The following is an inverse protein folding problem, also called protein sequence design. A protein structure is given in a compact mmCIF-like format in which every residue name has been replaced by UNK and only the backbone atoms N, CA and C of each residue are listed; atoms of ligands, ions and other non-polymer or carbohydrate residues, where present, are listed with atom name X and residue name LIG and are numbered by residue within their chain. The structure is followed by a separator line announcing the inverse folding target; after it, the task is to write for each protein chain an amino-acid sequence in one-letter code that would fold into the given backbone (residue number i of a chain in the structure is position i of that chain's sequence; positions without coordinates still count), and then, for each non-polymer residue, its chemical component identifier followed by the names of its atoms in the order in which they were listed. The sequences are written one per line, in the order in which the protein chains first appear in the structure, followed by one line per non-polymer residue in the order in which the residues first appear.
data_IF_146353269166
#
_entry.id   IF_146353269166
#
_cell.length_a   1.000
_cell.length_b   1.000
_cell.length_c   1.000
_cell.angle_alpha   90.00
_cell.angle_beta   90.00
_cell.angle_gamma   90.00
#
_symmetry.space_group_name_H-M   'P 1'
#
loop_
_entity.id
_entity.type
_entity.pdbx_description
1 polymer ?
#
# COMPACT_ATOMS: atom_id res chain seq x y z
N UNK A 1 -4.99 -48.03 -60.33
CA UNK A 1 -3.53 -47.55 -59.33
C UNK A 1 -3.44 -45.66 -59.10
N UNK A 2 -4.11 -45.43 -57.87
CA UNK A 2 -3.52 -45.36 -56.98
C UNK A 2 -3.12 -43.55 -57.14
N UNK A 3 -4.28 -42.41 -56.75
CA UNK A 3 -3.71 -41.12 -56.25
C UNK A 3 -2.79 -40.92 -55.26
N UNK A 4 -1.97 -40.38 -54.92
CA UNK A 4 -1.49 -40.08 -53.46
C UNK A 4 -1.28 -38.50 -53.53
N UNK A 5 -2.17 -37.84 -52.91
CA UNK A 5 -1.87 -36.09 -52.58
C UNK A 5 -0.93 -36.61 -51.12
N UNK A 6 0.30 -35.80 -51.01
CA UNK A 6 1.34 -35.93 -50.21
C UNK A 6 1.71 -34.34 -49.76
N UNK A 7 0.85 -33.60 -48.84
CA UNK A 7 1.16 -32.31 -48.14
C UNK A 7 2.53 -32.24 -48.05
N UNK A 8 2.75 -31.11 -48.85
CA UNK A 8 4.29 -30.88 -48.01
C UNK A 8 3.79 -29.93 -46.59
N UNK A 9 4.39 -30.18 -45.50
CA UNK A 9 4.61 -29.88 -44.08
C UNK A 9 5.12 -28.85 -43.85
N UNK A 10 4.56 -27.49 -44.16
CA UNK A 10 4.70 -26.41 -43.67
C UNK A 10 5.57 -26.26 -42.28
N UNK A 11 7.01 -26.45 -41.83
CA UNK A 11 7.12 -26.17 -40.54
C UNK A 11 7.29 -24.79 -40.88
N UNK A 12 6.05 -24.33 -39.90
CA UNK A 12 6.67 -22.95 -39.42
C UNK A 12 7.54 -23.12 -38.42
N UNK A 13 8.56 -22.90 -38.50
CA UNK A 13 8.99 -21.87 -36.88
C UNK A 13 8.36 -21.36 -36.27
N UNK A 14 7.70 -21.57 -35.11
CA UNK A 14 6.66 -21.14 -33.58
C UNK A 14 8.06 -20.84 -33.12
N UNK A 15 8.38 -19.63 -33.24
CA UNK A 15 9.66 -18.65 -32.45
C UNK A 15 8.75 -18.54 -31.02
N UNK A 16 8.58 -19.23 -29.81
CA UNK A 16 8.00 -19.27 -28.92
C UNK A 16 8.96 -18.10 -27.79
N UNK A 17 8.67 -16.97 -28.45
CA UNK A 17 9.72 -15.99 -27.51
C UNK A 17 8.68 -15.94 -26.16
N UNK A 18 9.93 -16.87 -25.33
CA UNK A 18 9.62 -16.85 -23.76
C UNK A 18 9.91 -15.39 -23.13
N UNK A 19 9.20 -15.04 -22.58
CA UNK A 19 9.05 -13.44 -22.10
C UNK A 19 10.28 -14.09 -20.48
N UNK A 20 11.56 -13.65 -20.36
CA UNK A 20 12.39 -14.27 -19.32
C UNK A 20 12.35 -13.13 -17.88
N UNK A 21 11.43 -14.03 -17.33
CA UNK A 21 11.72 -13.35 -16.36
C UNK A 21 13.04 -13.60 -15.35
N UNK A 22 13.49 -12.18 -15.03
CA UNK A 22 14.77 -12.28 -14.92
C UNK A 22 14.91 -11.97 -12.56
N UNK A 23 15.78 -12.21 -11.56
CA UNK A 23 15.59 -12.25 -10.37
C UNK A 23 16.59 -11.22 -10.13
N UNK A 24 16.83 -10.02 -9.98
CA UNK A 24 17.82 -9.30 -9.04
C UNK A 24 18.72 -9.57 -8.58
N UNK A 25 19.94 -8.95 -7.80
CA UNK A 25 20.66 -9.27 -6.59
C UNK A 25 19.91 -9.24 -5.42
N UNK A 26 19.16 -8.07 -5.57
CA UNK A 26 17.98 -7.67 -4.63
C UNK A 26 16.87 -8.51 -4.11
N UNK A 27 16.69 -9.63 -5.15
CA UNK A 27 15.62 -10.86 -4.96
C UNK A 27 14.49 -10.13 -5.16
N UNK A 28 13.92 -9.31 -5.91
CA UNK A 28 13.02 -8.02 -7.07
C UNK A 28 13.09 -9.07 -8.21
N UNK A 29 12.02 -9.53 -8.66
CA UNK A 29 11.56 -10.13 -10.38
C UNK A 29 11.29 -8.94 -11.24
N UNK A 30 12.10 -8.59 -12.42
CA UNK A 30 12.22 -8.29 -13.02
C UNK A 30 11.18 -8.97 -14.51
N UNK A 31 10.65 -8.72 -15.33
CA UNK A 31 10.23 -8.90 -16.65
C UNK A 31 10.86 -7.94 -17.74
N UNK A 32 11.80 -8.92 -18.63
CA UNK A 32 12.69 -8.36 -19.53
C UNK A 32 11.55 -7.88 -20.92
N UNK A 33 10.82 -6.62 -21.51
CA UNK A 33 10.32 -6.71 -22.47
C UNK A 33 10.99 -6.70 -23.82
N UNK A 34 10.65 -7.12 -24.92
CA UNK A 34 11.72 -7.40 -26.29
C UNK A 34 11.83 -6.21 -26.95
N UNK A 35 12.03 -4.94 -26.29
CA UNK A 35 12.34 -3.72 -26.60
C UNK A 35 13.69 -3.06 -25.84
N UNK A 36 14.16 -4.15 -24.90
CA UNK A 36 15.11 -3.79 -24.18
C UNK A 36 15.36 -3.20 -22.99
N UNK A 37 13.44 -2.48 -23.08
CA UNK A 37 13.02 -2.08 -21.54
C UNK A 37 12.70 -3.18 -20.48
N UNK A 38 12.73 -3.09 -19.58
CA UNK A 38 12.62 -4.03 -18.33
C UNK A 38 11.41 -3.15 -17.29
N UNK A 39 10.57 -4.30 -16.96
CA UNK A 39 9.43 -3.88 -15.86
C UNK A 39 9.76 -4.59 -14.60
N UNK A 40 9.65 -3.58 -13.58
CA UNK A 40 9.69 -4.40 -12.51
C UNK A 40 8.15 -5.33 -11.94
N UNK A 41 8.33 -6.81 -12.03
CA UNK A 41 7.53 -7.59 -11.60
C UNK A 41 6.86 -6.93 -10.26
N UNK A 42 6.33 -6.45 -10.23
CA UNK A 42 5.83 -5.89 -8.40
C UNK A 42 5.83 -7.34 -7.63
N UNK A 43 6.78 -7.50 -6.82
CA UNK A 43 6.67 -8.66 -6.06
C UNK A 43 5.60 -8.48 -4.99
N UNK A 44 4.75 -8.22 -5.00
CA UNK A 44 3.50 -8.62 -4.33
C UNK A 44 4.23 -9.51 -3.00
N UNK A 45 5.39 -9.45 -2.47
CA UNK A 45 5.77 -9.46 -1.09
C UNK A 45 4.55 -8.89 -0.38
N UNK A 46 3.70 -10.03 -0.23
CA UNK A 46 2.52 -9.38 1.16
C UNK A 46 3.48 -9.50 2.00
N UNK A 47 4.07 -8.46 2.86
CA UNK A 47 4.69 -8.04 3.43
C UNK A 47 3.52 -7.67 4.45
N UNK A 48 2.73 -8.12 5.32
CA UNK A 48 1.09 -8.06 6.14
C UNK A 48 1.40 -6.66 6.78
N UNK A 49 1.91 -5.78 6.45
CA UNK A 49 1.43 -4.62 6.59
C UNK A 49 0.40 -3.84 6.99
N UNK A 50 -0.15 -3.51 8.28
CA UNK A 50 -1.81 -3.52 8.41
C UNK A 50 -2.62 -4.36 7.93
N UNK A 51 -2.71 -5.44 8.55
CA UNK A 51 -4.17 -6.71 7.97
C UNK A 51 -4.91 -6.27 9.67
N UNK A 52 -5.65 -5.29 9.49
CA UNK A 52 -6.96 -4.98 10.19
C UNK A 52 -8.10 -5.80 9.88
N UNK A 53 -8.94 -6.48 10.69
CA UNK A 53 -10.28 -7.57 10.25
C UNK A 53 -11.44 -6.58 11.07
N UNK A 54 -12.35 -6.77 10.46
CA UNK A 54 -13.56 -6.56 10.62
C UNK A 54 -13.88 -7.18 12.58
N UNK A 55 -13.80 -8.09 12.81
CA UNK A 55 -13.12 -8.20 14.15
C UNK A 55 -12.67 -7.23 15.10
N UNK A 56 -11.66 -6.83 14.72
CA UNK A 56 -10.84 -5.41 15.65
C UNK A 56 -11.94 -4.42 15.47
N UNK A 57 -13.11 -3.96 15.61
CA UNK A 57 -13.64 -2.80 15.34
C UNK A 57 -15.13 -3.47 16.79
N UNK A 58 -14.88 -2.12 17.55
CA UNK A 58 -16.55 -1.73 18.27
C UNK A 58 -17.50 -1.60 17.96
N UNK A 59 -18.46 -1.79 17.20
CA UNK A 59 -19.71 -1.24 16.48
C UNK A 59 -20.87 -1.50 17.06
N UNK A 60 -21.54 0.33 17.51
CA UNK A 60 -22.87 0.20 18.15
C UNK A 60 -23.57 1.06 16.97
N UNK A 61 -24.76 1.37 17.36
CA UNK A 61 -25.87 2.08 16.36
C UNK A 61 -25.11 2.79 16.13
N UNK A 62 -24.46 4.03 17.00
CA UNK A 62 -24.13 5.52 17.03
C UNK A 62 -22.57 5.62 16.27
N UNK A 63 -21.75 4.68 16.90
CA UNK A 63 -20.25 4.96 16.74
C UNK A 63 -19.58 3.41 16.77
N UNK A 64 -18.20 3.47 15.96
CA UNK A 64 -17.39 2.58 15.45
C UNK A 64 -16.31 2.57 16.21
N UNK A 65 -15.45 1.99 17.09
CA UNK A 65 -14.04 2.09 17.25
C UNK A 65 -13.40 1.19 17.11
N UNK A 66 -11.88 1.26 17.07
CA UNK A 66 -11.37 0.74 17.38
C UNK A 66 -11.08 -0.50 18.14
N UNK A 67 -10.89 -1.54 18.44
CA UNK A 67 -10.74 -2.24 19.90
C UNK A 67 -9.54 -2.13 20.42
N UNK A 68 -8.18 -2.46 19.93
CA UNK A 68 -7.01 -2.56 20.33
C UNK A 68 -6.60 -1.12 20.23
N UNK A 69 -5.03 -1.05 20.82
CA UNK A 69 -4.50 0.48 20.62
C UNK A 69 -3.45 0.56 19.70
N UNK A 70 -2.35 -0.70 18.69
CA UNK A 70 -1.83 -0.48 18.08
C UNK A 70 -2.26 -1.24 16.98
N UNK A 71 -1.27 -1.13 15.49
CA UNK A 71 -1.49 -1.72 14.47
C UNK A 71 -0.04 -2.16 14.00
N UNK A 72 0.26 -2.84 13.11
CA UNK A 72 1.89 -2.89 12.69
C UNK A 72 1.98 -1.96 11.17
N UNK A 73 2.82 -1.29 11.17
CA UNK A 73 2.90 -0.79 10.01
C UNK A 73 4.63 -0.61 9.75
N UNK A 74 4.92 0.08 8.19
CA UNK A 74 5.72 -0.35 8.04
C UNK A 74 6.99 0.97 8.08
N UNK A 75 7.94 1.28 8.41
CA UNK A 75 8.58 2.03 8.68
C UNK A 75 9.73 2.33 7.80
N UNK A 76 10.62 2.85 7.44
CA UNK A 76 11.73 3.44 6.25
C UNK A 76 12.69 2.26 5.94
N UNK A 77 12.91 1.62 6.92
CA UNK A 77 13.59 0.40 6.66
C UNK A 77 12.56 -0.86 6.15
N UNK A 78 11.47 -0.53 5.62
CA UNK A 78 10.06 -1.66 5.43
C UNK A 78 10.23 -2.53 5.77
N UNK A 79 10.42 -2.54 7.43
CA UNK A 79 10.10 -3.32 8.63
C UNK A 79 9.12 -2.75 9.43
N UNK A 80 7.91 -3.90 9.67
CA UNK A 80 6.57 -3.80 10.74
C UNK A 80 7.34 -3.10 11.73
N UNK A 81 6.77 -2.15 12.39
CA UNK A 81 6.79 -1.45 13.77
C UNK A 81 5.65 -1.25 14.47
N UNK A 82 5.55 -1.37 15.78
CA UNK A 82 4.23 -0.97 15.90
C UNK A 82 4.10 0.05 16.42
N UNK A 83 2.76 0.82 15.83
CA UNK A 83 2.66 2.23 16.18
C UNK A 83 0.63 2.12 16.54
N UNK A 84 0.62 3.21 17.51
CA UNK A 84 -0.39 3.66 17.90
C UNK A 84 -1.72 3.84 16.71
N UNK A 85 -3.07 3.30 16.72
CA UNK A 85 -3.78 3.09 15.87
C UNK A 85 -5.10 3.53 16.91
N UNK A 86 -5.75 4.75 16.64
CA UNK A 86 -7.45 5.10 16.77
C UNK A 86 -7.87 5.27 15.55
N UNK A 87 -9.31 5.02 15.63
CA UNK A 87 -10.47 4.56 14.66
C UNK A 87 -11.34 5.18 15.33
N UNK A 88 -12.28 6.49 14.65
CA UNK A 88 -13.73 6.93 14.95
C UNK A 88 -14.37 7.60 14.01
N UNK A 89 -15.48 6.96 13.91
CA UNK A 89 -16.68 7.33 12.81
C UNK A 89 -18.24 6.61 13.25
N UNK A 90 -18.90 7.12 13.12
CA UNK A 90 -20.35 6.34 12.84
C UNK A 90 -20.96 5.23 12.28
N UNK A 91 -21.59 4.57 12.65
CA UNK A 91 -21.74 3.34 11.89
C UNK A 91 -22.15 3.33 10.33
N UNK A 92 -22.67 4.76 9.78
CA UNK A 92 -22.95 4.53 8.40
C UNK A 92 -22.22 4.54 7.59
N UNK A 93 -21.09 5.65 8.22
CA UNK A 93 -19.62 5.99 7.50
C UNK A 93 -18.73 4.76 7.46
N UNK A 94 -18.56 3.80 8.55
CA UNK A 94 -17.37 2.63 8.43
C UNK A 94 -18.43 2.22 7.47
N UNK A 95 -19.50 1.51 7.55
CA UNK A 95 -20.39 0.56 6.34
C UNK A 95 -20.30 0.84 5.36
N UNK A 96 -19.55 2.00 4.90
CA UNK A 96 -19.73 3.00 3.08
C UNK A 96 -18.07 2.27 2.82
N UNK A 97 -17.36 1.82 3.76
CA UNK A 97 -15.77 0.91 3.40
C UNK A 97 -15.91 -0.78 3.53
N UNK A 98 -15.13 -1.14 2.72
CA UNK A 98 -14.42 -2.38 3.23
C UNK A 98 -13.57 -2.86 3.85
N UNK A 99 -13.08 -3.42 4.90
CA UNK A 99 -12.14 -3.26 5.62
C UNK A 99 -10.64 -2.95 4.96
N UNK A 100 -10.94 -4.09 3.60
CA UNK A 100 -9.58 -3.64 2.68
C UNK A 100 -9.38 -2.32 2.12
N UNK A 101 -10.16 -1.46 2.03
CA UNK A 101 -10.09 -0.06 1.93
C UNK A 101 -9.73 0.76 2.65
N UNK A 102 -10.43 0.50 4.49
CA UNK A 102 -9.30 0.71 5.28
C UNK A 102 -8.04 0.74 5.23
N UNK A 103 -7.71 -0.76 5.35
CA UNK A 103 -6.09 -0.93 4.77
C UNK A 103 -5.78 -0.76 4.12
N UNK A 104 -5.81 -0.25 2.74
CA UNK A 104 -5.27 0.29 1.56
C UNK A 104 -5.38 1.64 1.64
N UNK A 105 -6.24 2.44 2.43
CA UNK A 105 -5.93 3.85 2.64
C UNK A 105 -4.78 4.07 4.13
N UNK A 106 -4.49 3.46 5.33
CA UNK A 106 -3.75 3.45 6.15
C UNK A 106 -2.31 3.05 5.10
N UNK A 107 -2.01 1.91 4.62
CA UNK A 107 -0.64 2.12 3.62
C UNK A 107 -0.71 2.60 2.53
N UNK A 108 -1.51 3.38 2.01
CA UNK A 108 -1.06 4.56 0.89
C UNK A 108 -0.88 5.78 1.61
N UNK A 109 -1.79 6.00 2.86
CA UNK A 109 -1.09 7.55 4.11
C UNK A 109 0.11 7.42 4.28
N UNK A 110 0.60 6.18 4.81
CA UNK A 110 2.00 5.56 5.45
C UNK A 110 2.94 5.66 4.14
N UNK A 111 2.53 4.52 2.98
CA UNK A 111 3.80 5.22 2.58
C UNK A 111 4.03 6.25 1.37
N UNK A 112 2.66 7.21 1.10
CA UNK A 112 3.12 8.90 0.75
C UNK A 112 3.51 9.37 1.74
N UNK A 113 3.74 9.37 2.88
CA UNK A 113 4.17 10.13 3.81
C UNK A 113 5.77 9.86 3.89
N UNK A 114 6.22 8.55 3.60
CA UNK A 114 7.57 7.89 3.87
C UNK A 114 7.94 8.22 2.62
N UNK A 115 7.82 8.22 1.59
CA UNK A 115 8.22 8.81 0.43
C UNK A 115 8.41 10.16 0.03
N UNK A 116 7.64 10.99 0.84
CA UNK A 116 7.63 12.51 0.72
C UNK A 116 9.03 13.22 1.69
N UNK A 117 9.40 12.08 2.35
CA UNK A 117 10.69 12.64 3.28
C UNK A 117 12.23 12.19 2.64
N UNK A 118 12.72 13.48 2.81
CA UNK A 118 14.08 13.28 2.23
C UNK A 118 15.10 12.19 2.93
N UNK A 119 14.83 12.00 4.53
CA UNK A 119 15.77 10.52 4.80
C UNK A 119 14.68 10.03 5.09
N UNK A 120 13.72 9.52 4.30
CA UNK A 120 12.68 8.42 4.32
C UNK A 120 13.48 7.10 5.12
N UNK A 121 14.49 6.64 5.44
CA UNK A 121 15.24 5.47 5.86
C UNK A 121 15.34 5.73 7.34
N UNK A 122 14.80 6.84 8.04
CA UNK A 122 14.85 7.34 9.18
C UNK A 122 13.54 7.44 9.67
N UNK A 123 12.40 7.44 8.96
CA UNK A 123 11.33 7.40 9.40
C UNK A 123 10.62 6.63 10.13
N UNK A 124 10.03 6.56 11.29
CA UNK A 124 9.13 5.62 12.29
C UNK A 124 7.79 5.99 12.60
N UNK A 125 6.85 5.44 12.28
CA UNK A 125 5.38 6.03 12.64
C UNK A 125 5.31 5.55 13.95
N UNK A 126 4.59 6.51 14.62
CA UNK A 126 4.03 6.53 16.00
C UNK A 126 2.98 6.55 16.23
N UNK A 127 2.00 7.34 15.70
CA UNK A 127 0.81 7.11 15.69
C UNK A 127 0.06 7.19 14.80
N UNK A 128 -1.10 6.67 14.45
CA UNK A 128 -1.92 7.07 13.23
C UNK A 128 -3.75 6.91 13.58
N UNK A 129 -3.84 8.18 13.14
CA UNK A 129 -5.52 8.27 14.23
C UNK A 129 -6.01 8.24 12.43
N UNK A 130 -7.45 8.18 12.62
CA UNK A 130 -7.98 7.51 11.21
C UNK A 130 -9.63 8.43 12.15
N UNK A 131 -10.06 9.24 11.23
CA UNK A 131 -11.74 9.90 11.31
C UNK A 131 -12.12 10.05 10.14
N UNK A 132 -13.50 10.84 9.94
CA UNK A 132 -13.95 11.24 9.21
C UNK A 132 -14.52 12.33 9.26
N UNK A 133 -14.39 13.49 8.38
CA UNK A 133 -14.54 15.02 8.62
C UNK A 133 -15.80 15.20 7.77
N UNK A 134 -17.07 15.30 8.29
CA UNK A 134 -17.91 15.81 8.50
C UNK A 134 -18.18 17.14 6.95
N UNK A 135 -17.99 17.92 7.41
CA UNK A 135 -17.62 19.23 6.66
C UNK A 135 -17.47 18.97 5.55
N UNK A 136 -16.19 18.19 5.16
CA UNK A 136 -15.71 18.04 3.42
C UNK A 136 -16.06 16.54 3.21
N UNK A 137 -16.68 15.80 3.78
CA UNK A 137 -17.22 14.73 3.25
C UNK A 137 -15.97 13.42 3.21
N UNK A 138 -14.92 13.46 3.64
CA UNK A 138 -13.50 13.20 3.53
C UNK A 138 -13.25 11.91 4.58
N UNK A 139 -12.36 11.31 4.25
CA UNK A 139 -11.86 10.71 5.69
C UNK A 139 -10.68 11.13 5.63
N UNK A 140 -9.98 11.40 7.00
CA UNK A 140 -8.81 12.08 7.14
C UNK A 140 -7.60 10.74 7.79
N UNK A 141 -6.32 10.66 7.21
CA UNK A 141 -5.71 9.87 8.30
C UNK A 141 -4.27 11.16 8.71
N UNK A 142 -4.24 11.01 10.18
CA UNK A 142 -3.10 11.69 10.63
C UNK A 142 -2.10 10.42 10.84
N UNK A 143 -0.84 10.82 10.61
CA UNK A 143 0.23 10.38 10.76
C UNK A 143 1.12 10.83 11.78
N UNK A 144 1.17 10.71 12.99
CA UNK A 144 2.86 11.26 13.69
C UNK A 144 3.75 10.17 13.74
N UNK A 145 5.13 11.00 13.50
CA UNK A 145 6.08 10.12 12.78
C UNK A 145 7.75 10.77 13.57
N UNK A 146 8.72 10.18 13.50
CA UNK A 146 9.93 10.62 14.29
C UNK A 146 10.75 10.44 13.25
N UNK A 147 11.32 10.84 12.64
CA UNK A 147 12.54 10.75 11.56
C UNK A 147 14.26 11.75 11.58
N UNK A 148 15.15 11.45 11.08
CA UNK A 148 15.83 12.55 11.33
C UNK A 148 16.42 13.30 10.07
N UNK A 149 16.88 14.61 10.22
CA UNK A 149 17.77 15.05 9.55
C UNK A 149 18.64 15.08 9.16
N UNK A 150 19.26 16.01 7.90
CA UNK A 150 20.48 15.16 7.27
C UNK A 150 22.02 15.85 8.22
N UNK A 151 21.71 16.29 9.36
CA UNK A 151 23.13 15.95 10.51
C UNK A 151 22.83 15.10 11.90
N UNK A 152 21.69 13.75 11.31
CA UNK A 152 21.39 12.91 12.06
C UNK A 152 20.11 13.73 13.65
N UNK A 153 19.77 14.49 14.00
CA UNK A 153 19.00 14.84 14.28
C UNK A 153 17.54 14.73 14.38
N UNK A 154 17.21 13.89 15.20
CA UNK A 154 15.66 13.44 15.71
C UNK A 154 14.46 14.57 15.53
N UNK A 155 13.96 14.88 14.68
CA UNK A 155 12.50 15.38 14.71
C UNK A 155 11.44 15.02 14.56
N UNK A 156 10.27 15.45 15.24
CA UNK A 156 8.77 14.66 15.14
C UNK A 156 8.64 15.41 14.18
N UNK A 157 7.42 15.11 13.59
CA UNK A 157 6.68 15.65 12.01
C UNK A 157 4.99 14.57 12.27
N UNK A 158 4.21 15.85 11.41
CA UNK A 158 3.14 15.14 11.43
C UNK A 158 2.37 15.42 9.87
N UNK A 159 1.98 13.84 9.71
CA UNK A 159 1.38 14.33 8.21
C UNK A 159 0.11 14.07 8.11
N UNK A 160 -0.87 14.45 6.96
CA UNK A 160 -2.53 14.72 6.88
C UNK A 160 -2.70 13.62 5.44
N UNK A 161 -2.97 13.02 5.48
CA UNK A 161 -3.88 12.37 4.05
C UNK A 161 -5.19 12.41 4.29
N UNK A 162 -5.77 12.99 3.12
CA UNK A 162 -7.47 12.82 3.45
C UNK A 162 -7.88 11.92 1.75
N UNK A 163 -8.80 11.47 2.08
CA UNK A 163 -9.25 10.35 0.97
C UNK A 163 -11.23 10.49 0.84
N UNK A 164 -11.72 10.32 -0.64
CA UNK A 164 -13.12 10.82 -0.45
C UNK A 164 -13.59 9.70 0.27
N UNK A 165 -15.00 9.74 0.32
CA UNK A 165 -15.93 8.72 1.16
C UNK A 165 -15.74 7.09 0.32
N UNK A 166 -15.57 7.27 -0.85
CA UNK A 166 -15.04 5.65 -1.60
C UNK A 166 -13.64 4.87 -0.78
N UNK A 167 -12.93 5.99 -0.41
CA UNK A 167 -11.19 5.58 -0.20
C UNK A 167 -10.94 5.84 -1.15
N UNK A 168 -10.76 6.66 -1.91
CA UNK A 168 -10.08 7.15 -2.75
C UNK A 168 -8.81 8.57 -2.20
N UNK A 169 -7.47 8.11 -3.00
CA UNK A 169 -6.66 9.03 -2.23
C UNK A 169 -6.92 10.33 -3.14
N UNK A 170 -6.84 11.58 -2.00
CA UNK A 170 -7.00 12.78 -2.34
C UNK A 170 -5.70 13.68 -2.32
N UNK A 171 -5.51 13.98 -0.84
CA UNK A 171 -4.12 15.18 -0.93
C UNK A 171 -3.21 14.43 0.41
N UNK A 172 -2.28 14.98 0.53
CA UNK A 172 -1.10 15.07 1.51
C UNK A 172 -0.85 16.32 1.81
N UNK A 173 -0.95 16.34 3.53
CA UNK A 173 0.08 17.69 3.78
C UNK A 173 1.05 17.01 4.88
N UNK A 174 2.55 17.76 4.83
CA UNK A 174 3.44 17.52 5.88
C UNK A 174 3.56 19.03 6.60
N UNK A 175 3.56 18.48 7.85
CA UNK A 175 3.79 19.63 8.86
C UNK A 175 5.32 19.32 9.10
#
# INVERSE_FOLDING_TARGET
MKQFYLLAFIITSSVIYSQEIATTESGKKVQLNKNGTYKYLSSSKNIESTVLKETDFIKTEEYVKFKNQEIYVLNGDEKPVLTSFSFGSDFNRFSSLSIEQINSMISTANIKTMFQMKNRRTYVPKKISFFFVEKDSTWMINISYIASNDYGGQKDGSAYSTFTDIGAFKDLMIL
#
